data_IF_116284077470
#
_entry.id   IF_116284077470
#
_cell.length_a   1.000
_cell.length_b   1.000
_cell.length_c   1.000
_cell.angle_alpha   90.00
_cell.angle_beta   90.00
_cell.angle_gamma   90.00
#
_symmetry.space_group_name_H-M   'P 1'
#
loop_
_entity.id
_entity.type
_entity.pdbx_description
1 polymer ?
#
# COMPACT_ATOMS: atom_id res chain seq x y z
N UNK A 1 28.07 -21.09 29.02
CA UNK A 1 27.99 -20.13 28.26
C UNK A 1 26.33 -19.81 28.37
N UNK A 2 26.11 -18.33 28.71
CA UNK A 2 24.50 -18.19 28.54
C UNK A 2 24.81 -17.69 27.37
N UNK A 3 23.56 -17.94 26.30
CA UNK A 3 23.52 -17.04 25.50
C UNK A 3 22.41 -15.99 26.06
N UNK A 4 22.46 -14.78 25.20
CA UNK A 4 22.06 -13.41 25.93
C UNK A 4 20.58 -13.16 25.21
N UNK A 5 19.33 -12.93 25.81
CA UNK A 5 17.88 -13.14 25.47
C UNK A 5 17.83 -12.22 24.04
N UNK A 6 18.38 -12.89 22.87
CA UNK A 6 17.95 -11.73 21.45
C UNK A 6 16.34 -11.71 21.14
N UNK A 7 15.54 -12.48 22.62
CA UNK A 7 13.66 -12.44 22.25
C UNK A 7 13.74 -11.27 22.69
N UNK A 8 14.38 -10.75 23.84
CA UNK A 8 14.00 -9.01 23.84
C UNK A 8 14.04 -8.07 23.40
N UNK A 9 15.09 -7.88 22.73
CA UNK A 9 15.24 -6.65 21.95
C UNK A 9 14.44 -6.82 20.09
N UNK A 10 14.39 -8.01 19.95
CA UNK A 10 13.37 -7.98 18.71
C UNK A 10 11.91 -8.16 18.77
N UNK A 11 11.21 -8.07 19.83
CA UNK A 11 10.28 -8.15 20.03
C UNK A 11 9.27 -6.31 19.67
N UNK A 12 10.06 -5.62 19.83
CA UNK A 12 9.24 -3.77 19.64
C UNK A 12 9.58 -3.85 18.08
N UNK A 13 10.99 -4.57 17.16
CA UNK A 13 11.03 -4.46 16.08
C UNK A 13 9.95 -5.12 15.01
N UNK A 14 9.83 -6.23 15.67
CA UNK A 14 8.51 -7.21 14.91
C UNK A 14 7.26 -6.48 15.00
N UNK A 15 7.27 -5.76 16.17
CA UNK A 15 5.50 -5.29 16.69
C UNK A 15 5.18 -4.03 15.65
N UNK A 16 6.28 -2.96 15.38
CA UNK A 16 6.76 -1.91 14.50
C UNK A 16 6.24 -2.41 13.19
N UNK A 17 7.30 -3.37 12.80
CA UNK A 17 6.94 -3.92 11.24
C UNK A 17 5.55 -4.56 11.41
N UNK A 18 4.90 -4.99 11.85
CA UNK A 18 3.53 -5.91 11.99
C UNK A 18 2.58 -4.79 11.43
N UNK A 19 3.03 -3.23 12.18
CA UNK A 19 2.18 -1.98 11.58
C UNK A 19 1.86 -1.78 11.06
N UNK A 20 3.69 -1.18 10.49
CA UNK A 20 3.73 -0.73 8.99
C UNK A 20 3.04 -1.73 8.06
N UNK A 21 2.93 -2.88 8.09
CA UNK A 21 2.89 -4.11 7.33
C UNK A 21 1.08 -3.97 7.15
N UNK A 22 0.62 -3.79 8.27
CA UNK A 22 -0.73 -3.54 8.53
C UNK A 22 -1.22 -2.07 7.72
N UNK A 23 -0.82 -1.14 8.07
CA UNK A 23 -0.83 0.27 7.62
C UNK A 23 -0.94 0.36 5.90
N UNK A 24 0.20 -0.45 5.41
CA UNK A 24 0.35 -0.71 4.10
C UNK A 24 -0.90 -1.65 3.22
N UNK A 25 -1.35 -2.68 3.93
CA UNK A 25 -2.42 -3.63 3.31
C UNK A 25 -3.57 -2.97 3.73
N UNK A 26 -4.01 -2.01 4.75
CA UNK A 26 -5.18 -1.13 4.66
C UNK A 26 -5.29 -0.37 3.48
N UNK A 27 -4.12 0.33 3.44
CA UNK A 27 -4.05 1.87 1.83
C UNK A 27 -4.26 0.77 1.29
N UNK A 28 -3.59 -0.05 0.52
CA UNK A 28 -4.18 -1.14 -0.76
C UNK A 28 -5.35 -1.12 -0.75
N UNK A 29 -6.03 -1.82 0.00
CA UNK A 29 -7.59 -2.28 0.13
C UNK A 29 -8.09 -1.03 -0.33
N UNK A 30 -7.95 0.47 0.67
CA UNK A 30 -8.52 1.30 0.29
C UNK A 30 -8.80 2.03 -1.02
N UNK A 31 -7.48 2.24 -1.30
CA UNK A 31 -7.23 2.60 -3.16
C UNK A 31 -8.22 1.57 -3.70
N UNK A 32 -8.28 -0.23 -3.83
CA UNK A 32 -8.63 -0.41 -4.66
C UNK A 32 -10.40 -0.67 -4.41
N UNK A 33 -11.02 -0.05 -3.09
CA UNK A 33 -12.34 0.10 -2.68
C UNK A 33 -12.52 1.54 -3.67
N UNK A 34 -11.67 2.18 -3.37
CA UNK A 34 -12.04 3.94 -3.98
C UNK A 34 -12.04 3.51 -5.66
N UNK A 35 -11.22 2.62 -6.21
CA UNK A 35 -11.05 2.85 -7.75
C UNK A 35 -12.29 2.11 -8.22
N UNK A 36 -12.81 1.05 -7.64
CA UNK A 36 -14.39 0.30 -7.62
C UNK A 36 -15.31 1.31 -7.43
N UNK A 37 -15.56 2.09 -6.15
CA UNK A 37 -17.00 2.78 -5.93
C UNK A 37 -16.96 4.28 -7.14
N UNK A 38 -15.92 4.54 -6.95
CA UNK A 38 -15.18 5.90 -8.07
C UNK A 38 -15.40 5.95 -9.83
N UNK A 39 -14.61 4.97 -9.59
CA UNK A 39 -13.98 5.31 -11.13
C UNK A 39 -14.68 3.61 -12.03
N UNK A 40 -15.21 2.81 -10.94
CA UNK A 40 -16.04 1.83 -11.53
C UNK A 40 -15.26 0.60 -11.87
N UNK A 41 -14.08 0.62 -11.76
CA UNK A 41 -12.88 0.04 -12.10
C UNK A 41 -12.62 -1.42 -11.07
N UNK A 42 -12.89 -2.32 -11.93
CA UNK A 42 -12.04 -3.42 -11.22
C UNK A 42 -10.90 -3.94 -11.24
N UNK A 43 -9.88 -3.27 -10.19
CA UNK A 43 -9.10 -3.20 -10.16
C UNK A 43 -8.23 -4.43 -9.49
N UNK A 44 -9.07 -5.50 -9.41
CA UNK A 44 -8.36 -6.42 -8.39
C UNK A 44 -7.49 -7.17 -9.10
N UNK A 45 -7.59 -7.26 -10.53
CA UNK A 45 -6.78 -8.13 -11.52
C UNK A 45 -5.79 -7.44 -11.80
N UNK A 46 -6.05 -6.40 -11.77
CA UNK A 46 -4.90 -5.78 -12.75
C UNK A 46 -3.45 -4.45 -11.95
N UNK A 47 -4.11 -3.82 -10.88
CA UNK A 47 -3.68 -2.74 -9.78
C UNK A 47 -3.71 -3.71 -8.71
N UNK A 48 -4.04 -4.65 -8.50
CA UNK A 48 -3.42 -4.64 -7.16
C UNK A 48 -2.18 -5.12 -7.05
N UNK A 49 -1.58 -6.15 -8.23
CA UNK A 49 -0.34 -6.60 -8.35
C UNK A 49 0.24 -6.12 -8.34
N UNK A 50 0.54 -4.70 -8.69
CA UNK A 50 1.40 -3.46 -8.84
C UNK A 50 0.99 -2.81 -7.46
N UNK A 51 -0.04 -2.52 -6.75
CA UNK A 51 -0.10 -1.89 -5.42
C UNK A 51 0.90 -3.39 -4.60
N UNK A 52 0.53 -4.12 -4.35
CA UNK A 52 1.55 -5.07 -3.60
C UNK A 52 3.14 -5.58 -3.87
N UNK A 53 3.74 -4.48 -5.26
CA UNK A 53 5.06 -4.31 -4.99
C UNK A 53 5.70 -3.13 -4.41
N UNK A 54 4.44 -2.39 -4.52
CA UNK A 54 4.99 -0.61 -3.56
C UNK A 54 5.07 -0.80 -1.56
N UNK A 55 6.24 -0.87 -1.26
CA UNK A 55 6.70 -1.30 0.09
C UNK A 55 6.73 0.24 0.74
N UNK A 56 6.80 1.52 0.03
CA UNK A 56 6.31 2.49 0.72
C UNK A 56 5.18 2.79 1.25
N UNK A 57 5.40 3.59 2.10
CA UNK A 57 3.70 3.47 2.55
C UNK A 57 3.22 5.03 1.97
N UNK A 58 4.90 6.02 2.07
CA UNK A 58 4.54 7.37 1.85
C UNK A 58 3.81 7.58 0.18
N UNK A 59 4.44 6.42 -0.79
CA UNK A 59 3.94 6.22 -2.26
C UNK A 59 2.00 5.70 -2.16
N UNK A 60 2.02 4.76 -1.43
CA UNK A 60 0.91 4.11 -1.26
C UNK A 60 -0.52 5.62 -0.88
N UNK A 61 -0.07 6.38 0.19
CA UNK A 61 -0.52 7.46 0.56
C UNK A 61 -0.90 8.47 -0.67
N UNK A 62 -0.17 8.96 -1.18
CA UNK A 62 -0.14 9.23 -2.72
C UNK A 62 -0.97 8.80 -3.62
N UNK A 63 -0.85 7.71 -4.19
CA UNK A 63 -1.83 6.94 -4.76
C UNK A 63 -3.26 6.82 -4.14
N UNK A 64 -3.78 6.77 -3.26
CA UNK A 64 -4.78 6.90 -2.26
C UNK A 64 -5.14 8.39 -2.36
N UNK A 65 -4.45 9.47 -1.96
CA UNK A 65 -5.22 10.87 -2.43
C UNK A 65 -5.16 11.02 -3.76
N UNK A 66 -4.64 10.73 -5.02
CA UNK A 66 -4.62 10.59 -6.28
C UNK A 66 -6.06 10.07 -6.69
N UNK A 67 -6.31 8.56 -6.39
CA UNK A 67 -7.46 8.03 -6.27
C UNK A 67 -8.70 8.70 -6.04
N UNK A 68 -8.58 9.53 -5.15
CA UNK A 68 -9.67 10.78 -3.91
C UNK A 68 -9.98 11.52 -4.96
N UNK A 69 -8.67 12.04 -6.07
CA UNK A 69 -9.31 13.44 -6.60
C UNK A 69 -9.40 13.64 -8.74
N UNK A 70 -8.52 12.11 -8.70
CA UNK A 70 -8.74 11.91 -10.24
C UNK A 70 -10.29 12.14 -10.67
N UNK A 71 -10.57 12.10 -12.06
CA UNK A 71 -11.71 12.18 -12.52
C UNK A 71 -11.94 10.47 -12.98
N UNK A 72 -10.92 10.03 -13.87
CA UNK A 72 -11.10 9.26 -14.72
C UNK A 72 -10.12 7.86 -14.35
N UNK A 73 -10.41 6.62 -14.03
CA UNK A 73 -9.30 4.97 -14.41
C UNK A 73 -8.02 5.80 -14.78
N UNK A 74 -7.87 6.32 -16.19
CA UNK A 74 -7.06 6.54 -17.03
C UNK A 74 -5.95 7.47 -16.32
N UNK A 75 -6.20 8.50 -15.72
CA UNK A 75 -5.49 9.61 -15.36
C UNK A 75 -4.66 8.83 -13.99
N UNK A 76 -5.92 8.09 -12.91
CA UNK A 76 -5.24 7.26 -12.03
C UNK A 76 -3.88 6.13 -12.72
N UNK A 77 -4.34 5.49 -13.60
CA UNK A 77 -3.41 4.91 -14.01
C UNK A 77 -2.10 5.33 -14.55
N UNK A 78 -2.08 6.37 -15.17
CA UNK A 78 -1.07 7.68 -15.33
C UNK A 78 0.26 7.21 -14.24
N UNK A 79 -0.86 8.11 -13.18
CA UNK A 79 -0.46 8.40 -11.76
C UNK A 79 0.72 7.03 -11.23
N UNK A 80 -0.37 6.05 -11.17
CA UNK A 80 0.52 4.76 -10.82
C UNK A 80 1.63 4.37 -12.14
N UNK A 81 1.62 4.66 -13.35
CA UNK A 81 2.81 4.73 -13.71
C UNK A 81 4.06 5.37 -13.76
N UNK A 82 3.55 6.62 -13.40
CA UNK A 82 4.71 7.81 -13.01
C UNK A 82 5.60 7.55 -12.03
N UNK A 83 4.65 6.93 -10.84
CA UNK A 83 5.45 6.53 -9.58
C UNK A 83 5.93 4.98 -9.51
N UNK A 84 5.83 4.27 -10.90
CA UNK A 84 6.59 3.25 -10.78
C UNK A 84 8.27 3.28 -11.55
N UNK A 85 8.61 4.05 -11.78
CA UNK A 85 10.12 4.87 -12.10
C UNK A 85 10.88 5.17 -11.12
#
# INVERSE_FOLDING_TARGET
MQQPPIVEYVAPQAREQGIQQGAKETTRKHILQVLTQRLQLDATQTIKPILDEIEDIHHLDHLFNTAMQVDTAEDFMQALNENSE
#
